data_IF_172614631962
#
_entry.id   IF_172614631962
#
_cell.length_a   1.000
_cell.length_b   1.000
_cell.length_c   1.000
_cell.angle_alpha   90.00
_cell.angle_beta   90.00
_cell.angle_gamma   90.00
#
_symmetry.space_group_name_H-M   'P 1'
#
loop_
_entity.id
_entity.type
_entity.pdbx_description
1 polymer ?
#
# COMPACT_ATOMS: atom_id res chain seq x y z
N UNK A 1 6.70 -15.52 11.35
CA UNK A 1 5.74 -15.57 10.29
C UNK A 1 6.78 -15.41 8.57
N UNK A 2 5.74 -15.57 7.10
CA UNK A 2 5.94 -15.16 6.28
C UNK A 2 5.70 -14.43 5.37
N UNK A 3 5.71 -13.53 4.85
CA UNK A 3 5.38 -12.21 4.31
C UNK A 3 5.42 -12.51 2.73
N UNK A 4 4.64 -13.31 2.08
CA UNK A 4 4.48 -12.71 0.45
C UNK A 4 4.25 -12.51 -0.59
N UNK A 5 4.93 -11.79 -1.52
CA UNK A 5 4.79 -10.79 -2.52
C UNK A 5 6.13 -9.88 -2.79
N UNK A 6 6.29 -9.23 -3.93
CA UNK A 6 7.67 -8.22 -3.78
C UNK A 6 7.19 -7.08 -3.21
N UNK A 7 8.37 -6.29 -2.80
CA UNK A 7 7.69 -5.25 -2.36
C UNK A 7 7.28 -3.63 -3.56
N UNK A 8 7.65 -4.50 -4.86
CA UNK A 8 6.83 -3.93 -5.92
C UNK A 8 5.48 -3.44 -6.00
N UNK A 9 4.88 -4.54 -5.07
CA UNK A 9 3.27 -4.24 -4.82
C UNK A 9 3.19 -3.22 -3.66
N UNK A 10 2.34 -2.21 -3.86
CA UNK A 10 2.22 -1.04 -2.94
C UNK A 10 1.40 -1.67 -1.69
N UNK A 11 0.85 -2.90 -1.75
CA UNK A 11 -0.07 -3.30 -0.68
C UNK A 11 0.83 -4.61 -0.12
N UNK A 12 2.10 -5.02 -0.11
CA UNK A 12 2.76 -5.70 -0.09
C UNK A 12 3.74 -5.51 1.10
N UNK A 13 4.16 -3.98 0.35
CA UNK A 13 5.21 -2.89 0.80
C UNK A 13 4.39 -2.36 2.15
N UNK A 14 3.57 -2.03 2.25
CA UNK A 14 2.70 -1.76 3.19
C UNK A 14 2.42 -2.26 4.42
N UNK A 15 2.56 -3.46 4.45
CA UNK A 15 2.45 -4.67 5.38
C UNK A 15 3.90 -4.69 5.82
N UNK A 16 4.80 -4.51 4.81
CA UNK A 16 6.44 -4.82 5.35
C UNK A 16 7.19 -3.92 6.05
N UNK A 17 6.35 -2.92 5.99
CA UNK A 17 6.75 -1.10 6.84
C UNK A 17 6.03 -1.35 7.63
N UNK A 18 4.28 -2.10 8.46
CA UNK A 18 4.38 -2.22 9.14
C UNK A 18 5.29 -3.03 10.17
N UNK A 19 5.29 -4.08 9.91
CA UNK A 19 6.06 -5.28 10.54
C UNK A 19 7.28 -4.74 11.31
N UNK A 20 8.11 -3.90 10.40
CA UNK A 20 9.26 -3.07 10.38
C UNK A 20 8.92 -2.32 11.27
N UNK A 21 8.43 -1.73 11.75
CA UNK A 21 7.93 -0.52 12.23
C UNK A 21 7.68 -1.32 13.74
N UNK A 22 6.80 -1.92 13.80
CA UNK A 22 6.41 -2.84 14.85
C UNK A 22 7.59 -3.39 15.78
N UNK A 23 8.97 -3.86 14.84
CA UNK A 23 9.81 -4.97 15.28
C UNK A 23 9.55 -6.35 15.07
N UNK A 24 8.60 -6.17 14.58
CA UNK A 24 7.63 -8.08 14.49
C UNK A 24 8.72 -8.95 13.44
N UNK A 25 9.60 -9.98 13.89
CA UNK A 25 9.87 -10.64 13.17
C UNK A 25 9.33 -11.47 12.20
N UNK A 26 9.85 -11.44 11.01
CA UNK A 26 8.90 -12.23 9.67
C UNK A 26 10.88 -12.75 8.95
N UNK A 27 10.16 -13.35 7.77
CA UNK A 27 10.67 -14.09 6.61
C UNK A 27 10.05 -13.56 5.56
N UNK A 28 10.82 -12.93 4.22
CA UNK A 28 10.32 -11.89 3.32
C UNK A 28 10.16 -12.93 2.19
N UNK A 29 9.51 -13.80 1.53
CA UNK A 29 9.40 -14.10 0.08
C UNK A 29 8.85 -13.35 -0.65
N UNK A 30 10.11 -12.92 -1.85
CA UNK A 30 9.69 -11.92 -2.59
C UNK A 30 9.03 -12.81 -4.26
N UNK A 31 7.76 -13.21 -4.11
CA UNK A 31 7.36 -13.68 -5.00
C UNK A 31 6.33 -13.04 -5.95
N UNK A 32 6.41 -13.05 -7.27
CA UNK A 32 5.83 -12.42 -8.43
C UNK A 32 4.52 -13.08 -8.92
N UNK A 33 3.62 -12.51 -8.81
CA UNK A 33 2.08 -12.83 -9.81
C UNK A 33 2.54 -12.69 -10.82
N UNK A 34 3.58 -12.31 -11.38
CA UNK A 34 3.60 -12.63 -13.45
C UNK A 34 4.30 -14.26 -13.48
N UNK A 35 5.06 -14.96 -12.61
CA UNK A 35 6.10 -15.67 -12.42
C UNK A 35 6.01 -16.98 -11.59
N UNK A 36 5.31 -16.93 -10.04
CA UNK A 36 5.29 -17.55 -9.19
C UNK A 36 3.78 -17.62 -8.92
N UNK A 37 2.88 -17.79 -9.95
CA UNK A 37 1.38 -17.93 -9.60
C UNK A 37 1.22 -19.37 -8.74
N UNK A 38 2.17 -20.66 -8.94
CA UNK A 38 1.88 -21.86 -7.84
C UNK A 38 2.31 -21.99 -6.71
N UNK A 39 3.26 -20.93 -6.69
CA UNK A 39 4.24 -21.03 -5.08
C UNK A 39 3.08 -19.74 -4.43
N UNK A 40 2.45 -19.19 -4.95
CA UNK A 40 1.79 -18.05 -4.26
C UNK A 40 0.49 -18.91 -4.02
N UNK A 41 -0.03 -19.61 -4.57
CA UNK A 41 -1.08 -20.04 -4.80
C UNK A 41 -1.64 -21.21 -3.34
N UNK A 42 0.15 -22.05 -2.64
CA UNK A 42 0.03 -22.37 -1.97
C UNK A 42 -0.19 -21.85 -0.12
N UNK A 43 -0.19 -20.29 -0.33
CA UNK A 43 -0.10 -19.30 1.05
C UNK A 43 -1.81 -18.85 0.44
N UNK A 44 -2.10 -18.05 -0.70
CA UNK A 44 -3.26 -17.66 -1.13
C UNK A 44 -3.68 -18.09 -2.40
N UNK A 45 -5.09 -19.48 -2.20
CA UNK A 45 -6.06 -19.73 -3.28
C UNK A 45 -5.97 -19.35 -4.21
N UNK A 46 -6.49 -17.77 -3.71
CA UNK A 46 -7.07 -15.98 -5.04
C UNK A 46 -5.80 -16.20 -5.80
N UNK A 47 -3.98 -16.08 -5.19
CA UNK A 47 -3.10 -15.94 -6.42
C UNK A 47 -2.83 -14.50 -6.14
N UNK A 48 -2.88 -13.55 -4.78
CA UNK A 48 -3.03 -12.49 -4.76
C UNK A 48 -1.90 -12.00 -3.95
N UNK A 49 -1.29 -10.85 -3.49
CA UNK A 49 -0.23 -10.80 -2.66
C UNK A 49 -0.67 -9.45 -1.97
N UNK A 50 -0.56 -9.04 -0.69
CA UNK A 50 -0.11 -10.12 -0.18
C UNK A 50 -0.58 -11.38 0.79
N UNK A 51 0.12 -11.74 0.87
CA UNK A 51 -0.35 -12.86 2.22
C UNK A 51 0.57 -13.41 3.10
N UNK A 52 0.33 -13.42 4.45
CA UNK A 52 1.05 -13.23 5.92
C UNK A 52 0.81 -14.82 6.09
N UNK A 53 1.55 -15.80 6.50
CA UNK A 53 1.54 -16.95 7.43
C UNK A 53 2.26 -16.60 8.51
N UNK A 54 1.07 -17.06 9.34
CA UNK A 54 1.71 -17.30 11.13
C UNK A 54 2.32 -18.56 11.15
N UNK A 55 2.88 -18.39 12.45
CA UNK A 55 3.87 -19.63 12.62
C UNK A 55 2.92 -20.50 13.21
N UNK A 56 1.79 -20.05 13.89
CA UNK A 56 0.76 -21.42 13.76
C UNK A 56 0.45 -22.31 12.46
N UNK A 57 0.56 -21.55 11.03
CA UNK A 57 0.64 -21.65 10.00
C UNK A 57 -0.93 -21.17 9.24
N UNK A 58 -1.48 -20.44 9.88
CA UNK A 58 -2.53 -19.67 9.44
C UNK A 58 -2.07 -18.55 8.21
N UNK A 59 -2.74 -18.77 6.98
CA UNK A 59 -2.61 -17.65 6.01
C UNK A 59 -3.83 -16.75 6.36
N UNK A 60 -3.30 -15.20 6.51
CA UNK A 60 -3.46 -14.32 6.29
C UNK A 60 -3.50 -13.27 4.94
N UNK A 61 -5.17 -12.80 4.35
CA UNK A 61 -5.06 -12.28 3.12
C UNK A 61 -5.48 -11.14 2.87
N UNK A 62 -5.10 -10.25 1.83
CA UNK A 62 -5.77 -8.60 2.07
C UNK A 62 -5.14 -7.91 3.00
N UNK A 63 -4.26 -6.95 2.51
CA UNK A 63 -3.29 -5.98 3.62
C UNK A 63 -4.33 -5.05 4.65
N UNK A 64 -5.01 -4.96 4.43
CA UNK A 64 -6.38 -4.29 5.59
C UNK A 64 -6.25 -5.38 6.90
N UNK A 65 -6.83 -6.47 6.58
CA UNK A 65 -6.92 -7.49 7.73
C UNK A 65 -5.58 -8.59 7.85
N UNK A 66 -4.56 -8.33 7.12
CA UNK A 66 -3.19 -8.49 7.52
C UNK A 66 -2.74 -7.89 8.69
N UNK A 67 -2.57 -6.36 8.27
CA UNK A 67 -2.66 -5.29 9.00
C UNK A 67 -3.46 -5.27 10.41
N UNK A 68 -4.62 -5.01 10.66
CA UNK A 68 -5.51 -5.34 11.34
C UNK A 68 -5.41 -6.51 12.57
N UNK A 69 -4.75 -7.64 11.87
CA UNK A 69 -4.37 -8.93 12.67
C UNK A 69 -2.94 -8.33 13.42
N UNK A 70 -2.08 -7.94 12.42
CA UNK A 70 -0.86 -8.10 13.14
C UNK A 70 -0.64 -6.99 14.40
N UNK A 71 -1.58 -6.06 14.56
CA UNK A 71 -2.01 -4.42 15.17
C UNK A 71 -2.53 -5.52 16.67
N UNK A 72 -3.50 -6.14 16.16
CA UNK A 72 -4.54 -6.96 17.43
C UNK A 72 -3.20 -7.80 18.15
N UNK A 73 -2.52 -8.71 17.55
CA UNK A 73 -1.16 -9.53 18.13
C UNK A 73 -0.52 -8.26 18.77
N UNK A 74 -0.24 -7.47 19.03
CA UNK A 74 1.06 -6.25 18.99
C UNK A 74 0.50 -5.54 20.07
N UNK A 75 0.35 -5.73 21.74
CA UNK A 75 -0.16 -4.87 22.45
C UNK A 75 0.62 -3.52 22.84
N UNK A 76 -0.38 -2.57 22.75
CA UNK A 76 0.59 -1.26 22.98
C UNK A 76 0.70 -0.66 21.75
N UNK A 77 0.74 -1.01 20.41
CA UNK A 77 1.37 -0.73 19.31
C UNK A 77 0.17 1.17 19.24
N UNK A 78 0.97 2.21 18.63
CA UNK A 78 0.81 3.20 18.36
C UNK A 78 0.09 3.54 16.75
N UNK A 79 0.64 2.72 15.92
CA UNK A 79 0.16 3.35 14.57
C UNK A 79 -1.45 3.28 14.37
N UNK A 80 -2.67 2.69 15.20
CA UNK A 80 -3.73 2.75 15.01
C UNK A 80 -4.42 3.09 15.87
N UNK A 81 -5.15 4.11 16.96
CA UNK A 81 -6.00 4.22 17.78
C UNK A 81 -6.56 3.14 18.43
N UNK A 82 -6.88 2.27 19.17
CA UNK A 82 -8.23 0.94 19.73
C UNK A 82 -9.21 1.13 19.12
N UNK A 83 -9.97 2.87 19.21
CA UNK A 83 -11.30 3.10 19.42
C UNK A 83 -11.72 4.51 18.74
N UNK A 84 -12.89 4.65 18.80
CA UNK A 84 -13.65 5.80 18.61
C UNK A 84 -13.14 6.60 17.00
N UNK A 85 -13.16 8.38 16.84
CA UNK A 85 -13.37 8.67 15.88
C UNK A 85 -11.87 9.00 15.26
N UNK A 86 -10.88 8.89 16.13
CA UNK A 86 -9.12 8.79 15.59
C UNK A 86 -8.82 7.69 14.92
N UNK A 87 -9.56 6.32 15.58
CA UNK A 87 -9.47 5.50 14.66
C UNK A 87 -10.12 5.35 13.17
N UNK A 88 -11.39 5.64 13.33
CA UNK A 88 -11.83 5.92 11.91
C UNK A 88 -11.18 6.91 11.07
N UNK A 89 -11.42 8.01 11.43
CA UNK A 89 -10.18 8.94 10.97
C UNK A 89 -8.86 8.13 9.99
N UNK A 90 -8.16 7.75 10.71
CA UNK A 90 -6.93 6.61 10.24
C UNK A 90 -7.26 5.49 9.24
N UNK A 91 -8.11 4.54 9.63
CA UNK A 91 -8.53 3.90 8.63
C UNK A 91 -9.51 4.42 7.68
N UNK A 92 -10.07 5.82 7.10
CA UNK A 92 -10.47 6.48 6.06
C UNK A 92 -9.69 6.71 5.03
N UNK A 93 -8.48 7.32 5.74
CA UNK A 93 -7.68 7.91 5.10
C UNK A 93 -7.00 6.20 4.38
N UNK A 94 -6.83 5.56 5.06
CA UNK A 94 -5.86 4.43 4.44
C UNK A 94 -6.89 3.73 3.22
N UNK A 95 -8.46 4.03 3.53
CA UNK A 95 -9.16 3.84 2.60
C UNK A 95 -9.28 4.32 1.08
N UNK A 96 -9.02 5.82 1.47
CA UNK A 96 -8.61 6.96 0.32
C UNK A 96 -7.63 5.94 -0.43
N UNK A 97 -6.62 6.36 -0.12
CA UNK A 97 -5.21 5.53 -0.85
C UNK A 97 -5.52 3.97 -1.32
N UNK A 98 -5.82 3.35 -0.78
CA UNK A 98 -6.19 1.54 -0.70
C UNK A 98 -6.96 1.50 -2.15
N UNK A 99 -8.14 2.72 -2.29
CA UNK A 99 -9.19 2.52 -3.28
C UNK A 99 -8.58 2.91 -4.85
N UNK A 100 -7.51 4.10 -4.84
CA UNK A 100 -6.60 5.05 -5.74
C UNK A 100 -5.35 3.93 -6.16
N UNK A 101 -5.26 2.76 -5.27
CA UNK A 101 -4.70 2.14 -5.70
C UNK A 101 -4.86 0.68 -6.30
N UNK A 102 -5.97 0.26 -5.91
CA UNK A 102 -7.08 -0.69 -6.83
C UNK A 102 -6.89 -0.31 -8.43
N UNK A 103 -7.25 0.88 -8.37
CA UNK A 103 -7.75 1.58 -9.88
C UNK A 103 -6.54 1.52 -10.42
N UNK A 104 -5.60 1.87 -9.86
CA UNK A 104 -4.12 1.93 -10.76
C UNK A 104 -3.88 0.77 -11.57
N UNK A 105 -3.89 -0.52 -10.33
CA UNK A 105 -3.23 -1.57 -11.08
C UNK A 105 -4.02 -1.91 -12.02
N UNK A 106 -5.60 -1.35 -12.08
CA UNK A 106 -6.28 -2.11 -13.11
C UNK A 106 -5.92 -1.26 -13.83
N UNK A 107 -5.69 0.01 -13.90
CA UNK A 107 -5.29 1.06 -14.79
C UNK A 107 -3.90 0.57 -16.25
N UNK A 108 -3.25 -0.13 -15.03
CA UNK A 108 -1.83 -0.62 -15.70
C UNK A 108 -1.95 -1.62 -16.02
N UNK A 109 -3.08 -2.47 -15.75
CA UNK A 109 -3.22 -4.16 -16.36
C UNK A 109 -4.03 -4.14 -17.57
N UNK A 110 -4.93 -3.20 -17.82
CA UNK A 110 -5.64 -2.82 -18.82
C UNK A 110 -4.81 -3.04 -20.39
N UNK A 111 -3.90 -2.06 -20.36
CA UNK A 111 -2.93 -2.42 -21.48
C UNK A 111 -2.35 -3.10 -21.55
N UNK A 112 -1.49 -4.08 -20.40
CA UNK A 112 -1.08 -5.62 -20.49
C UNK A 112 -1.28 -6.30 -20.84
N UNK A 113 -2.63 -6.51 -20.53
CA UNK A 113 -3.49 -8.03 -20.21
C UNK A 113 -4.07 -8.18 -21.95
N UNK A 114 -4.41 -6.96 -22.54
CA UNK A 114 -5.68 -6.93 -23.60
C UNK A 114 -4.67 -6.55 -24.87
N UNK A 115 -4.81 -7.07 -25.95
CA UNK A 115 -4.24 -7.00 -27.32
C UNK A 115 -4.57 -5.37 -27.27
N UNK A 116 -4.00 -4.64 -28.18
CA UNK A 116 -4.20 -3.33 -28.40
C UNK A 116 -5.64 -2.86 -28.85
N UNK A 117 -6.17 -2.94 -29.96
CA UNK A 117 -7.45 -2.57 -29.73
C UNK A 117 -8.67 -3.19 -29.44
N UNK A 118 -8.53 -3.94 -28.48
CA UNK A 118 -9.11 -4.17 -27.41
C UNK A 118 -8.85 -3.40 -25.82
N UNK A 119 -8.11 -2.61 -25.67
CA UNK A 119 -7.54 -1.88 -25.12
C UNK A 119 -9.11 -0.49 -25.09
N UNK A 120 -9.67 -0.27 -24.05
CA UNK A 120 -10.54 0.98 -23.97
C UNK A 120 -10.55 2.08 -23.51
N UNK A 121 -10.07 3.16 -24.26
CA UNK A 121 -10.11 4.38 -23.77
C UNK A 121 -10.65 5.47 -22.68
N UNK A 122 -12.20 4.91 -22.96
CA UNK A 122 -12.59 5.66 -21.52
C UNK A 122 -12.78 5.00 -20.30
N UNK A 123 -12.68 3.51 -20.42
CA UNK A 123 -12.40 2.57 -19.37
C UNK A 123 -11.04 3.28 -18.20
N UNK A 124 -10.00 3.48 -19.09
CA UNK A 124 -8.93 3.93 -18.89
C UNK A 124 -8.96 5.90 -18.13
N UNK A 125 -9.57 6.53 -18.70
CA UNK A 125 -9.76 7.81 -18.67
C UNK A 125 -10.62 8.09 -17.28
N UNK A 126 -11.68 7.06 -17.25
CA UNK A 126 -12.44 6.48 -16.00
C UNK A 126 -11.05 6.29 -14.96
N UNK A 127 -10.68 5.52 -14.96
CA UNK A 127 -9.76 5.17 -14.12
C UNK A 127 -8.47 6.10 -13.44
N UNK A 128 -8.32 6.78 -14.49
CA UNK A 128 -7.62 7.64 -14.05
C UNK A 128 -8.24 9.25 -13.26
N UNK A 129 -9.23 9.47 -13.65
CA UNK A 129 -10.12 10.31 -13.10
C UNK A 129 -10.40 9.56 -11.69
N UNK A 130 -10.43 8.58 -11.06
CA UNK A 130 -10.61 8.10 -9.43
C UNK A 130 -9.20 7.88 -8.94
N UNK A 131 -8.39 7.92 -9.55
CA UNK A 131 -7.08 8.26 -9.02
C UNK A 131 -6.56 9.37 -8.73
N UNK A 132 -7.42 10.30 -9.65
CA UNK A 132 -6.61 11.78 -9.53
C UNK A 132 -7.89 12.04 -7.90
N UNK A 133 -8.89 11.67 -8.46
CA UNK A 133 -9.65 12.40 -7.12
C UNK A 133 -9.25 11.70 -5.89
N UNK A 134 -9.11 10.12 -5.27
CA UNK A 134 -7.82 9.80 -4.66
C UNK A 134 -6.83 10.97 -3.59
N UNK A 135 -6.16 10.77 -5.00
CA UNK A 135 -4.83 12.12 -4.71
C UNK A 135 -5.35 13.47 -4.19
N UNK A 136 -6.34 13.79 -4.86
CA UNK A 136 -6.43 15.23 -4.67
C UNK A 136 -7.29 15.20 -3.13
N UNK A 137 -8.01 14.23 -2.71
CA UNK A 137 -8.50 13.91 -1.63
C UNK A 137 -7.64 13.85 -0.70
N UNK A 138 -6.41 13.09 -0.31
CA UNK A 138 -5.17 13.32 0.21
C UNK A 138 -4.56 14.37 0.54
N UNK A 139 -4.17 15.02 -1.10
CA UNK A 139 -3.48 16.19 -1.15
C UNK A 139 -3.87 17.37 -0.04
N UNK A 140 -5.36 17.48 -0.25
CA UNK A 140 -5.99 18.32 0.48
C UNK A 140 -6.08 18.10 2.78
N UNK A 141 -6.05 16.88 2.40
CA UNK A 141 -5.82 16.59 4.25
C UNK A 141 -4.36 16.55 4.67
N UNK A 142 -3.29 16.39 3.58
CA UNK A 142 -1.78 17.08 3.74
C UNK A 142 -1.64 17.75 3.88
N UNK A 143 -2.52 19.12 2.79
CA UNK A 143 -2.09 20.70 3.25
C UNK A 143 -2.71 21.06 4.64
N UNK A 144 -3.43 20.60 5.67
CA UNK A 144 -4.66 20.66 6.58
C UNK A 144 -3.26 20.32 7.76
N UNK A 145 -2.04 19.14 7.63
CA UNK A 145 -1.42 18.98 8.27
C UNK A 145 -1.89 17.63 9.42
N UNK A 146 -2.82 16.99 8.51
CA UNK A 146 -3.14 15.71 8.92
C UNK A 146 -2.31 14.94 9.29
N UNK A 147 -1.33 14.38 8.24
CA UNK A 147 -0.45 13.49 8.34
C UNK A 147 0.76 13.78 8.52
N UNK A 148 1.73 13.25 9.81
CA UNK A 148 2.82 13.78 10.69
C UNK A 148 4.38 13.46 9.76
N UNK A 149 3.82 11.90 9.59
CA UNK A 149 5.13 11.49 8.72
C UNK A 149 6.39 11.73 9.61
N UNK A 150 7.63 10.77 9.41
CA UNK A 150 8.61 10.78 10.34
C UNK A 150 8.06 9.58 11.52
N UNK A 151 9.41 10.04 12.35
CA UNK A 151 8.93 8.81 14.09
C UNK A 151 7.59 9.02 14.30
N UNK A 152 6.84 9.96 14.18
CA UNK A 152 5.42 9.80 14.54
C UNK A 152 4.28 9.40 13.78
N UNK A 153 4.93 8.32 12.32
CA UNK A 153 4.10 8.10 11.77
C UNK A 153 3.35 6.66 11.75
N UNK A 154 1.61 7.23 11.69
CA UNK A 154 0.76 5.97 11.91
C UNK A 154 0.43 5.21 10.60
N UNK A 155 -0.68 4.58 10.66
CA UNK A 155 -0.95 3.47 9.56
C UNK A 155 -1.65 4.51 8.55
N UNK A 156 -1.86 5.67 8.23
CA UNK A 156 -2.43 6.08 7.39
C UNK A 156 -1.39 6.86 7.08
N UNK A 157 -0.17 7.48 7.55
CA UNK A 157 1.06 7.94 6.82
C UNK A 157 2.18 6.86 6.10
N UNK A 158 2.07 5.68 6.63
CA UNK A 158 2.56 4.83 6.04
C UNK A 158 2.19 4.34 4.90
N UNK A 159 0.54 4.07 5.13
CA UNK A 159 -0.24 3.88 3.27
C UNK A 159 -0.31 5.05 2.46
N UNK A 160 -0.42 5.85 2.90
CA UNK A 160 -0.46 7.34 1.79
C UNK A 160 0.90 7.48 1.65
N UNK A 161 2.18 7.40 2.26
CA UNK A 161 3.38 7.56 1.31
C UNK A 161 3.85 6.68 0.58
N UNK A 162 3.21 5.05 1.09
CA UNK A 162 4.20 4.02 -0.19
C UNK A 162 2.92 4.11 -1.16
N UNK A 163 1.44 4.18 -0.85
CA UNK A 163 0.95 4.72 -2.13
C UNK A 163 1.56 6.02 -3.21
N UNK A 164 1.41 6.74 -2.71
CA UNK A 164 2.27 8.02 -3.18
C UNK A 164 3.57 7.66 -4.33
N UNK A 165 4.29 6.82 -3.45
CA UNK A 165 5.99 6.24 -4.19
C UNK A 165 5.61 5.54 -4.94
N UNK A 166 4.21 4.35 -5.26
CA UNK A 166 3.94 3.73 -5.77
C UNK A 166 3.47 4.34 -7.19
N UNK A 167 2.45 5.57 -6.67
CA UNK A 167 1.83 6.22 -7.79
C UNK A 167 2.37 6.63 -8.85
N UNK A 168 3.09 7.39 -8.20
CA UNK A 168 4.40 8.64 -8.69
C UNK A 168 5.16 7.85 -9.63
N UNK A 169 6.12 6.64 -9.37
CA UNK A 169 7.22 5.72 -10.09
C UNK A 169 6.21 5.58 -11.51
N UNK A 170 5.00 4.52 -11.20
CA UNK A 170 4.28 3.59 -12.22
C UNK A 170 3.38 4.63 -12.97
N UNK A 171 2.79 5.78 -12.58
CA UNK A 171 1.91 6.80 -13.18
C UNK A 171 2.10 8.17 -12.86
N UNK A 172 3.51 8.43 -13.63
CA UNK A 172 3.67 9.69 -13.44
C UNK A 172 2.63 10.93 -14.28
N UNK A 173 2.34 10.44 -15.43
CA UNK A 173 1.30 11.11 -15.50
C UNK A 173 0.09 11.67 -14.94
N UNK A 174 -0.33 10.60 -14.05
CA UNK A 174 -1.37 10.84 -13.09
C UNK A 174 -0.94 11.76 -12.18
N UNK A 175 0.14 10.62 -11.24
CA UNK A 175 0.93 11.47 -9.61
C UNK A 175 1.64 12.33 -10.10
N UNK A 176 1.40 13.72 -11.04
CA UNK A 176 2.08 14.51 -10.72
C UNK A 176 2.64 15.52 -9.62
N UNK A 177 3.98 15.28 -9.79
CA UNK A 177 4.62 15.82 -8.29
C UNK A 177 3.92 17.24 -8.49
N UNK A 178 4.45 18.10 -9.04
CA UNK A 178 3.82 19.20 -9.04
C UNK A 178 2.49 19.81 -8.53
N UNK A 179 1.40 18.63 -8.66
CA UNK A 179 -0.02 19.14 -8.12
C UNK A 179 -0.41 18.37 -6.71
N UNK A 180 0.51 17.52 -6.41
CA UNK A 180 0.21 17.05 -4.94
C UNK A 180 2.16 17.32 -4.04
N UNK A 181 2.25 18.80 -3.96
CA UNK A 181 3.47 18.73 -3.13
C UNK A 181 3.10 18.36 -1.46
N UNK A 182 1.88 18.30 -0.85
CA UNK A 182 2.18 17.88 0.35
C UNK A 182 2.17 16.33 0.49
N UNK A 183 1.79 15.29 -0.81
CA UNK A 183 2.24 13.84 -0.63
C UNK A 183 3.40 13.63 -0.79
N UNK A 184 4.51 14.11 -1.91
CA UNK A 184 5.63 14.57 -2.15
C UNK A 184 6.58 14.53 -0.80
N UNK A 185 5.97 15.89 0.12
CA UNK A 185 6.81 16.10 1.03
C UNK A 185 6.19 15.32 2.38
N UNK A 186 5.35 14.55 2.45
CA UNK A 186 4.85 13.41 3.27
C UNK A 186 5.99 12.29 3.23
N UNK A 187 5.67 11.80 1.75
CA UNK A 187 6.68 10.63 1.41
C UNK A 187 8.07 10.68 1.43
N UNK A 188 8.60 11.93 1.09
CA UNK A 188 10.17 11.61 1.53
C UNK A 188 10.45 12.03 2.86
N UNK A 189 9.41 12.40 3.43
CA UNK A 189 9.70 11.76 5.18
C UNK A 189 9.57 10.62 5.87
N UNK A 190 8.92 9.75 5.08
CA UNK A 190 8.49 8.75 5.46
C UNK A 190 9.71 7.54 4.81
N UNK A 191 10.35 7.96 3.59
CA UNK A 191 11.31 7.49 3.10
C UNK A 191 12.31 7.25 3.95
N UNK A 192 12.95 7.86 4.86
CA UNK A 192 13.74 8.01 5.30
C UNK A 192 13.93 7.25 6.73
N UNK A 193 12.50 6.33 6.78
CA UNK A 193 12.40 5.91 8.16
C UNK A 193 13.21 4.36 7.38
N UNK A 194 14.05 3.82 8.92
CA UNK A 194 14.98 2.32 9.05
C UNK A 194 13.55 1.34 8.12
N UNK A 195 12.34 1.65 8.58
CA UNK A 195 11.48 0.63 8.00
C UNK A 195 11.11 0.71 6.78
N UNK A 196 10.92 1.66 5.98
CA UNK A 196 10.98 2.29 4.30
C UNK A 196 12.19 1.38 4.14
N UNK A 197 13.21 1.89 4.41
CA UNK A 197 14.62 1.42 3.62
C UNK A 197 15.00 -0.28 4.06
N UNK A 198 13.87 -0.89 4.76
CA UNK A 198 14.18 -2.33 4.91
C UNK A 198 13.03 -2.95 3.81
N UNK A 199 11.91 -1.81 3.07
CA UNK A 199 11.42 -2.54 2.48
C UNK A 199 11.21 -1.70 0.97
N UNK A 200 12.46 -1.46 0.30
CA UNK A 200 13.03 -1.02 -1.27
C UNK A 200 12.52 -1.89 -1.80
N UNK A 201 12.36 -1.15 -3.46
CA UNK A 201 11.71 -2.31 -4.42
C UNK A 201 12.91 -3.01 -4.37
N UNK A 202 12.75 -4.47 -4.91
CA UNK A 202 13.50 -5.40 -5.72
C UNK A 202 13.65 -4.70 -6.98
N UNK A 203 15.13 -4.76 -7.42
CA UNK A 203 15.69 -4.15 -9.20
C UNK A 203 14.99 -4.81 -9.98
#
# INVERSE_FOLDING_TARGET
MILVGRYASPFVRRVGVVLHTLGTPFEHKGLSTATDLAAIKGYNPIARVPALMLDNGENLMESAAIIDSILDMTPGQTLLPATGAARRQVLQHCAIMCSGLDKAIQYIYEPRRRPAEKVHQPVLDGLAEQITASLTMLEALAAKGTFQGGAQANLADITVAVGWFFLHKGLPQIAVASQFPNLVALSARCETLPAFQACQLEG
#
